data_IF_355413912115
#
_entry.id   IF_355413912115
#
_cell.length_a   1.000
_cell.length_b   1.000
_cell.length_c   1.000
_cell.angle_alpha   90.00
_cell.angle_beta   90.00
_cell.angle_gamma   90.00
#
_symmetry.space_group_name_H-M   'P 1'
#
loop_
_entity.id
_entity.type
_entity.pdbx_description
1 polymer ?
#
# COMPACT_ATOMS: atom_id res chain seq x y z
N UNK A 1 5.91 6.09 -1.34
CA UNK A 1 6.60 6.24 -2.54
C UNK A 1 7.31 6.90 -2.84
N UNK A 2 7.35 8.22 -2.67
CA UNK A 2 8.19 9.63 -3.17
C UNK A 2 9.99 9.14 -2.81
N UNK A 3 9.90 8.89 -1.73
CA UNK A 3 11.32 8.22 -0.92
C UNK A 3 11.50 7.40 -1.92
N UNK A 4 11.10 6.05 -2.28
CA UNK A 4 11.82 4.88 -2.92
C UNK A 4 11.47 5.31 -4.53
N UNK A 5 11.08 6.58 -4.84
CA UNK A 5 11.58 7.10 -6.18
C UNK A 5 12.77 7.51 -6.53
N UNK A 6 12.71 8.24 -5.29
CA UNK A 6 13.95 9.16 -5.26
C UNK A 6 14.74 8.18 -4.58
N UNK A 7 14.84 6.95 -4.64
CA UNK A 7 16.19 6.51 -4.26
C UNK A 7 16.05 5.32 -5.31
N UNK A 8 15.69 4.89 -6.14
CA UNK A 8 15.19 4.25 -7.30
C UNK A 8 16.68 3.24 -7.42
N UNK A 9 17.76 3.88 -7.96
CA UNK A 9 18.89 3.31 -8.74
C UNK A 9 19.60 2.60 -7.42
N UNK A 10 19.83 3.04 -6.52
CA UNK A 10 20.40 2.50 -5.13
C UNK A 10 19.65 1.60 -4.40
N UNK A 11 18.42 1.51 -4.63
CA UNK A 11 17.45 0.13 -4.06
C UNK A 11 17.41 -0.93 -4.48
N UNK A 12 17.35 -0.21 -6.46
CA UNK A 12 17.33 -1.50 -7.57
C UNK A 12 18.57 -1.94 -7.64
N UNK A 13 20.01 -1.47 -7.29
CA UNK A 13 21.02 -1.99 -6.97
C UNK A 13 21.12 -3.25 -6.09
N UNK A 14 20.65 -2.58 -5.02
CA UNK A 14 20.49 -3.28 -3.86
C UNK A 14 20.08 -4.71 -4.37
N UNK A 15 18.66 -4.50 -4.53
CA UNK A 15 17.44 -5.86 -4.79
C UNK A 15 18.23 -6.59 -5.53
N UNK A 16 19.22 -6.17 -6.57
CA UNK A 16 19.48 -7.12 -7.43
C UNK A 16 21.15 -7.84 -6.89
N UNK A 17 21.73 -7.23 -6.15
CA UNK A 17 23.19 -7.69 -5.49
C UNK A 17 22.83 -9.15 -4.24
N UNK A 18 21.16 -8.57 -3.65
CA UNK A 18 20.49 -9.82 -2.86
C UNK A 18 19.96 -10.63 -3.09
N UNK A 19 19.02 -10.48 -4.33
CA UNK A 19 18.12 -11.56 -4.75
C UNK A 19 19.15 -11.59 -6.32
N UNK A 20 19.64 -12.18 -6.78
CA UNK A 20 20.43 -11.87 -8.19
C UNK A 20 19.80 -11.87 -9.17
N UNK A 21 18.67 -10.75 -9.28
CA UNK A 21 17.81 -10.58 -9.93
C UNK A 21 18.58 -9.68 -10.99
N UNK A 22 18.27 -9.68 -12.75
CA UNK A 22 19.12 -8.78 -13.97
C UNK A 22 18.89 -7.11 -13.51
N UNK A 23 19.59 -6.62 -13.43
CA UNK A 23 19.11 -4.91 -12.61
C UNK A 23 18.06 -4.11 -13.34
N UNK A 24 17.71 -4.69 -14.83
CA UNK A 24 16.76 -4.47 -16.02
C UNK A 24 15.70 -4.45 -15.18
N UNK A 25 15.10 -5.86 -14.52
CA UNK A 25 13.60 -6.17 -13.54
C UNK A 25 13.77 -5.09 -12.50
N UNK A 26 14.72 -5.66 -11.55
CA UNK A 26 14.61 -4.57 -10.53
C UNK A 26 14.13 -2.73 -10.54
N UNK A 27 15.32 -2.03 -12.21
CA UNK A 27 15.23 -0.74 -12.09
C UNK A 27 13.96 -0.62 -12.60
N UNK A 28 13.74 -1.35 -13.42
CA UNK A 28 12.35 -0.93 -14.03
C UNK A 28 11.00 -1.62 -14.02
N UNK A 29 11.15 -2.76 -12.87
CA UNK A 29 9.36 -3.19 -12.48
C UNK A 29 9.74 -3.15 -10.69
N UNK A 30 10.36 -4.26 -10.35
CA UNK A 30 10.43 -4.57 -8.95
C UNK A 30 10.14 -3.15 -8.20
N UNK A 31 11.11 -2.19 -8.35
CA UNK A 31 10.79 -0.89 -7.20
C UNK A 31 10.15 0.02 -7.98
N UNK A 32 9.82 0.52 -9.26
CA UNK A 32 8.47 1.16 -9.62
C UNK A 32 7.04 0.67 -8.60
N UNK A 33 6.79 -0.43 -9.09
CA UNK A 33 5.56 -1.42 -8.80
C UNK A 33 5.99 -1.40 -7.15
N UNK A 34 6.54 -1.55 -6.61
CA UNK A 34 6.32 -1.43 -5.12
C UNK A 34 6.27 -0.12 -4.64
N UNK A 35 6.91 0.97 -5.45
CA UNK A 35 6.35 2.29 -5.05
C UNK A 35 4.80 2.57 -5.57
N UNK A 36 4.18 2.17 -6.82
CA UNK A 36 2.49 2.71 -7.07
C UNK A 36 1.93 1.74 -6.42
N UNK A 37 2.61 0.92 -5.56
CA UNK A 37 1.66 -0.18 -4.35
C UNK A 37 1.51 0.68 -3.50
N UNK A 38 2.53 1.34 -2.63
CA UNK A 38 2.48 1.89 -1.54
C UNK A 38 1.44 3.50 -1.99
N UNK A 39 1.70 4.10 -3.21
CA UNK A 39 0.39 5.13 -3.38
C UNK A 39 -0.82 4.67 -3.67
N UNK A 40 -1.08 3.56 -3.97
CA UNK A 40 -2.33 2.59 -3.98
C UNK A 40 -3.17 2.72 -2.62
N UNK A 41 -2.10 1.75 -1.81
CA UNK A 41 -2.40 1.60 -0.34
C UNK A 41 -2.72 2.85 0.54
N UNK A 42 -2.56 3.78 0.48
CA UNK A 42 -2.25 5.31 0.22
C UNK A 42 -3.65 6.01 -0.09
N UNK A 43 -4.40 5.84 -1.10
CA UNK A 43 -5.55 6.09 -1.51
C UNK A 43 -6.55 5.28 -1.38
N UNK A 44 -6.00 3.70 -1.02
CA UNK A 44 -7.33 2.82 -0.18
C UNK A 44 -7.60 3.16 0.89
N UNK A 45 -6.43 3.80 1.80
CA UNK A 45 -7.29 4.10 3.12
C UNK A 45 -7.91 5.08 3.23
N UNK A 46 -8.16 6.21 2.20
CA UNK A 46 -8.89 7.64 2.23
C UNK A 46 -9.80 7.23 1.71
N UNK A 47 -10.14 6.16 1.30
CA UNK A 47 -11.58 5.57 0.39
C UNK A 47 -12.34 4.79 1.08
N UNK A 48 -11.65 3.79 2.07
CA UNK A 48 -12.18 2.75 2.95
C UNK A 48 -13.30 3.51 3.90
N UNK A 49 -14.66 3.02 3.70
CA UNK A 49 -15.31 3.49 4.60
C UNK A 49 -16.11 3.07 5.36
N UNK A 50 -17.18 2.98 6.76
CA UNK A 50 -17.74 2.39 7.48
C UNK A 50 -19.13 2.13 6.52
N UNK A 51 -19.94 1.26 7.14
CA UNK A 51 -21.60 1.17 6.69
C UNK A 51 -22.09 2.02 8.21
N UNK A 52 -23.27 2.47 8.14
CA UNK A 52 -24.11 2.93 8.55
C UNK A 52 -25.65 2.32 8.08
N UNK A 53 -26.32 1.94 9.22
CA UNK A 53 -27.88 1.13 8.91
C UNK A 53 -28.84 1.83 10.08
N UNK A 54 -29.62 2.34 9.43
CA UNK A 54 -31.11 2.82 10.56
C UNK A 54 -31.86 1.74 10.35
N UNK A 55 -31.88 0.73 12.03
CA UNK A 55 -32.63 -0.28 12.10
C UNK A 55 -34.11 0.07 12.19
N UNK A 56 -34.50 1.19 13.20
CA UNK A 56 -35.73 1.42 13.62
C UNK A 56 -35.46 2.98 13.70
N UNK A 57 -36.72 3.63 13.86
CA UNK A 57 -37.06 5.22 14.65
C UNK A 57 -36.00 5.22 15.79
N UNK A 58 -35.46 4.59 16.63
CA UNK A 58 -34.71 4.56 17.96
C UNK A 58 -33.04 4.14 17.71
N UNK A 59 -33.10 2.95 16.32
CA UNK A 59 -31.96 2.40 16.99
C UNK A 59 -31.31 2.70 15.12
N UNK A 60 -29.91 3.22 15.70
CA UNK A 60 -28.86 3.29 14.53
C UNK A 60 -27.55 1.98 14.60
N UNK A 61 -27.45 0.95 13.68
CA UNK A 61 -26.08 0.44 13.70
C UNK A 61 -25.01 1.25 12.73
N UNK A 62 -23.88 0.80 13.34
CA UNK A 62 -22.53 1.30 12.87
C UNK A 62 -21.43 0.44 12.62
N UNK A 63 -21.02 -0.01 11.65
CA UNK A 63 -20.17 -0.96 11.49
C UNK A 63 -18.50 -0.32 10.72
N UNK A 64 -17.87 -0.08 11.67
CA UNK A 64 -16.29 -0.04 11.51
C UNK A 64 -15.38 -0.98 11.37
N UNK A 65 -14.14 -0.37 10.17
CA UNK A 65 -13.56 -1.56 9.95
C UNK A 65 -12.03 -1.58 10.93
N UNK A 66 -12.25 -2.18 12.09
CA UNK A 66 -11.24 -1.43 12.79
C UNK A 66 -9.70 -2.90 12.39
N UNK A 67 -8.34 -2.04 12.57
CA UNK A 67 -6.95 -3.14 12.43
C UNK A 67 -7.71 -3.95 13.31
N UNK A 68 -6.61 -4.94 12.76
CA UNK A 68 -6.57 -6.05 13.50
C UNK A 68 -5.62 -6.36 14.62
N UNK A 69 -4.84 -5.13 15.05
CA UNK A 69 -3.41 -4.84 15.49
C UNK A 69 -2.12 -5.27 15.23
N UNK A 70 -1.43 -6.35 15.67
CA UNK A 70 0.13 -6.33 15.60
C UNK A 70 -0.27 -7.25 14.34
N UNK A 71 0.90 -7.30 13.21
CA UNK A 71 0.84 -7.90 11.75
C UNK A 71 1.91 -7.82 11.74
#
# INVERSE_FOLDING_TARGET
>A
ADRIDENLEMLAVAESWDNGKPIRETLNADIPLAADHFRYFASAVRAQEGRLSQLDDDTTAYHYHEPLGVV
#
